data_IF_263325388690
#
_entry.id   IF_263325388690
#
_cell.length_a   1.000
_cell.length_b   1.000
_cell.length_c   1.000
_cell.angle_alpha   90.00
_cell.angle_beta   90.00
_cell.angle_gamma   90.00
#
_symmetry.space_group_name_H-M   'P 1'
#
loop_
_entity.id
_entity.type
_entity.pdbx_description
1 polymer ?
#
# COMPACT_ATOMS: atom_id res chain seq x y z
N UNK A 1 -19.39 -7.71 -20.10
CA UNK A 1 -20.07 -6.32 -19.75
C UNK A 1 -19.76 -5.50 -18.75
N UNK A 2 -19.08 -4.59 -18.78
CA UNK A 2 -18.29 -3.50 -17.93
C UNK A 2 -19.06 -2.75 -16.79
N UNK A 3 -19.21 -3.80 -15.47
CA UNK A 3 -19.95 -2.90 -14.37
C UNK A 3 -19.41 -1.64 -14.17
N UNK A 4 -20.08 -0.73 -14.77
CA UNK A 4 -19.84 1.00 -14.32
C UNK A 4 -20.35 1.31 -13.15
N UNK A 5 -19.76 1.65 -12.30
CA UNK A 5 -19.90 1.64 -11.06
C UNK A 5 -19.52 3.19 -10.55
N UNK A 6 -19.99 4.02 -10.02
CA UNK A 6 -19.48 5.01 -9.60
C UNK A 6 -18.74 5.02 -8.49
N UNK A 7 -17.48 5.52 -8.64
CA UNK A 7 -16.26 4.64 -7.56
C UNK A 7 -16.69 5.76 -6.44
N UNK A 8 -15.88 5.37 -5.22
CA UNK A 8 -16.20 5.61 -3.66
C UNK A 8 -14.77 5.99 -3.85
N UNK A 9 -14.47 6.99 -2.35
CA UNK A 9 -13.22 6.82 -1.55
C UNK A 9 -13.13 5.16 -1.68
N UNK A 10 -14.12 5.04 -0.89
CA UNK A 10 -13.13 3.06 -0.48
C UNK A 10 -12.87 2.44 -1.59
N UNK A 11 -13.22 2.65 -3.15
CA UNK A 11 -12.97 1.80 -4.18
C UNK A 11 -11.71 2.54 -4.54
N UNK A 12 -11.41 3.51 -4.66
CA UNK A 12 -10.10 4.25 -4.80
C UNK A 12 -8.99 3.78 -4.07
N UNK A 13 -9.19 3.68 -2.47
CA UNK A 13 -8.11 2.98 -1.69
C UNK A 13 -7.88 1.62 -2.56
N UNK A 14 -9.13 0.84 -2.46
CA UNK A 14 -8.79 -0.74 -3.01
C UNK A 14 -8.43 -1.10 -3.85
N UNK A 15 -8.46 -0.07 -5.51
CA UNK A 15 -8.46 -0.10 -6.31
C UNK A 15 -6.52 0.23 -6.42
N UNK A 16 -6.81 1.43 -5.90
CA UNK A 16 -5.00 2.49 -5.57
C UNK A 16 -3.71 0.91 -4.70
N UNK A 17 -4.75 0.33 -4.51
CA UNK A 17 -3.63 -0.87 -3.54
C UNK A 17 -3.23 -2.07 -4.22
N UNK A 18 -4.12 -2.48 -5.18
CA UNK A 18 -4.01 -3.57 -6.48
C UNK A 18 -3.36 -2.78 -7.25
N UNK A 19 -3.51 -1.79 -8.04
CA UNK A 19 -3.18 -1.68 -8.82
C UNK A 19 -2.14 -0.59 -9.36
N UNK A 20 -2.13 -0.08 -8.53
CA UNK A 20 -1.57 1.47 -8.18
C UNK A 20 -0.30 1.02 -8.82
N UNK A 21 0.50 0.12 -8.49
CA UNK A 21 2.38 0.31 -8.61
C UNK A 21 3.26 0.34 -7.28
N UNK A 22 2.46 0.79 -6.17
CA UNK A 22 3.64 1.14 -4.88
C UNK A 22 3.99 -0.41 -4.42
N UNK A 23 5.07 0.47 -3.45
CA UNK A 23 5.54 -1.02 -2.51
C UNK A 23 5.13 -1.51 -1.47
N UNK A 24 4.26 -0.68 -1.18
CA UNK A 24 3.85 -0.93 0.34
C UNK A 24 1.90 -0.31 0.02
N UNK A 25 1.00 -0.98 -0.76
CA UNK A 25 0.27 -0.74 -0.83
C UNK A 25 -1.01 -0.74 0.79
N UNK A 26 -0.46 -1.75 1.62
CA UNK A 26 -1.35 -1.33 2.68
C UNK A 26 -0.79 -0.44 3.45
N UNK A 27 -0.08 0.30 3.39
CA UNK A 27 -0.09 1.87 4.05
C UNK A 27 -0.86 2.94 3.09
N UNK A 28 -1.57 3.26 2.20
CA UNK A 28 -2.71 3.75 1.99
C UNK A 28 -4.12 3.37 2.82
N UNK A 29 -4.78 4.13 4.05
CA UNK A 29 -5.87 4.28 4.80
C UNK A 29 -6.34 4.93 4.17
N UNK A 30 -6.86 6.12 3.36
CA UNK A 30 -7.87 6.98 3.04
C UNK A 30 -7.80 7.42 1.31
N UNK A 31 -8.75 7.96 0.69
CA UNK A 31 -9.16 9.14 -0.04
C UNK A 31 -10.08 9.87 -0.14
N UNK A 32 -9.35 11.34 -0.60
CA UNK A 32 -10.21 12.41 -0.29
C UNK A 32 -10.50 13.04 -2.07
N UNK A 33 -12.14 13.14 -2.31
CA UNK A 33 -12.40 13.44 -3.26
C UNK A 33 -12.23 15.13 -3.46
N UNK A 34 -11.24 15.23 -4.65
CA UNK A 34 -10.70 16.48 -4.63
C UNK A 34 -11.10 17.22 -6.29
N UNK A 35 -11.69 16.58 -6.78
CA UNK A 35 -12.61 16.50 -8.15
C UNK A 35 -13.17 18.43 -7.64
N UNK A 36 -13.07 19.35 -8.68
CA UNK A 36 -13.99 20.29 -9.05
C UNK A 36 -15.45 20.21 -9.07
N UNK A 37 -16.22 19.12 -9.35
CA UNK A 37 -17.36 18.47 -9.68
C UNK A 37 -18.47 18.49 -10.66
N UNK A 38 -17.61 18.43 -11.37
CA UNK A 38 -17.79 18.53 -13.21
C UNK A 38 -18.17 17.72 -14.05
N UNK A 39 -17.04 16.69 -14.43
CA UNK A 39 -17.08 15.61 -15.28
C UNK A 39 -16.40 14.57 -14.58
N UNK A 40 -15.15 14.95 -13.44
CA UNK A 40 -14.55 13.53 -13.84
C UNK A 40 -14.08 13.72 -12.04
N UNK A 41 -14.76 12.28 -11.22
CA UNK A 41 -13.85 12.11 -9.96
C UNK A 41 -12.48 11.67 -9.89
N UNK A 42 -11.96 12.92 -9.11
CA UNK A 42 -10.70 12.72 -9.16
C UNK A 42 -10.22 12.57 -7.37
N UNK A 43 -9.71 11.36 -6.80
CA UNK A 43 -9.37 11.11 -5.65
C UNK A 43 -8.39 10.54 -5.31
N UNK A 44 -7.45 11.64 -4.06
CA UNK A 44 -6.55 12.10 -3.86
C UNK A 44 -6.10 10.86 -2.68
N UNK A 45 -5.73 9.58 -3.22
CA UNK A 45 -5.31 8.87 -2.06
C UNK A 45 -3.98 9.53 -1.02
N UNK A 46 -4.53 9.44 0.09
CA UNK A 46 -3.12 9.18 1.23
C UNK A 46 -2.62 8.25 2.17
N UNK A 47 -1.41 8.24 1.63
CA UNK A 47 -0.73 7.78 2.78
C UNK A 47 -0.09 7.50 4.39
N UNK A 48 -0.90 6.82 5.18
CA UNK A 48 -0.28 7.19 6.76
C UNK A 48 0.87 6.57 6.57
N UNK A 49 2.31 7.68 6.30
CA UNK A 49 3.41 7.37 6.19
C UNK A 49 3.56 7.69 8.01
N UNK A 50 3.55 6.10 8.64
CA UNK A 50 3.95 5.05 10.17
C UNK A 50 5.31 5.92 9.93
N UNK A 51 5.61 7.07 10.58
CA UNK A 51 7.17 7.49 11.23
C UNK A 51 7.88 6.19 11.80
N UNK A 52 8.31 6.07 9.98
CA UNK A 52 9.63 5.03 10.03
C UNK A 52 10.77 5.38 11.02
N UNK A 53 10.90 5.50 11.97
CA UNK A 53 11.96 4.72 12.42
C UNK A 53 13.13 4.26 12.16
N UNK A 54 13.07 4.80 11.31
CA UNK A 54 14.53 3.55 10.34
C UNK A 54 15.62 3.47 12.41
N UNK A 55 15.58 2.61 12.56
CA UNK A 55 16.71 1.65 12.75
C UNK A 55 16.83 0.27 12.63
N UNK A 56 17.79 0.28 10.76
CA UNK A 56 18.38 -0.42 10.37
C UNK A 56 19.70 -1.00 11.61
N UNK A 57 19.09 -2.17 11.98
CA UNK A 57 20.05 -3.35 12.32
C UNK A 57 19.07 -4.74 12.64
N UNK A 58 19.16 -5.36 11.63
CA UNK A 58 18.95 -6.85 11.88
C UNK A 58 19.32 -7.27 10.73
N UNK A 59 20.15 -8.19 10.98
CA UNK A 59 20.80 -9.09 9.59
C UNK A 59 20.16 -10.06 9.88
N UNK A 60 20.02 -10.93 8.77
CA UNK A 60 19.00 -11.68 7.92
C UNK A 60 19.06 -13.22 8.96
N UNK A 61 18.41 -14.16 8.81
CA UNK A 61 18.10 -15.42 9.89
C UNK A 61 18.32 -16.24 8.81
N UNK A 62 19.42 -16.28 7.70
CA UNK A 62 19.99 -17.05 7.27
C UNK A 62 21.73 -17.71 7.30
N UNK A 63 21.93 -17.03 8.42
CA UNK A 63 22.94 -17.31 9.08
C UNK A 63 23.02 -18.40 9.76
N UNK A 64 21.98 -18.39 10.55
CA UNK A 64 21.77 -20.21 11.74
C UNK A 64 22.19 -21.24 10.99
N UNK A 65 22.09 -21.68 9.70
CA UNK A 65 22.30 -22.74 9.33
C UNK A 65 23.77 -23.21 9.16
N UNK A 66 24.90 -23.02 9.95
CA UNK A 66 25.88 -23.65 9.39
C UNK A 66 26.34 -24.03 11.09
N UNK A 67 26.32 -25.14 11.52
CA UNK A 67 26.96 -25.54 12.60
C UNK A 67 26.23 -26.85 13.10
N UNK A 68 27.23 -27.62 12.49
CA UNK A 68 27.14 -29.69 12.90
C UNK A 68 26.18 -30.48 12.66
N UNK A 69 26.42 -30.94 11.66
CA UNK A 69 25.53 -32.23 11.27
C UNK A 69 27.20 -33.59 11.79
N UNK A 70 26.57 -34.27 13.22
CA UNK A 70 27.26 -35.33 13.26
C UNK A 70 27.78 -35.33 14.41
N UNK A 71 27.70 -35.71 15.82
CA UNK A 71 28.60 -36.57 17.09
C UNK A 71 27.44 -36.88 17.59
#
# INVERSE_FOLDING_TARGET
>A
MSQYHTFTAHDAVAYAQQFAGIDNPSELVSAQEVGDGNLNLVLKCSIVRASAGRSSNRPCPTCAASANPGR
#
